data_IF_797652629265
#
_entry.id   IF_797652629265
#
_cell.length_a   1.000
_cell.length_b   1.000
_cell.length_c   1.000
_cell.angle_alpha   90.00
_cell.angle_beta   90.00
_cell.angle_gamma   90.00
#
_symmetry.space_group_name_H-M   'P 1'
#
loop_
_entity.id
_entity.type
_entity.pdbx_description
1 polymer ?
#
# COMPACT_ATOMS: atom_id res chain seq x y z
N UNK A 1 17.72 -24.72 26.36
CA UNK A 1 17.10 -24.72 24.76
C UNK A 1 15.95 -22.97 25.18
N UNK A 2 16.38 -22.25 25.51
CA UNK A 2 15.21 -20.90 25.30
C UNK A 2 14.84 -20.52 23.80
N UNK A 3 13.74 -20.63 23.15
CA UNK A 3 13.68 -20.38 21.71
C UNK A 3 13.54 -18.54 22.28
N UNK A 4 14.46 -17.82 21.10
CA UNK A 4 14.20 -16.81 20.89
C UNK A 4 12.52 -16.14 20.62
N UNK A 5 12.59 -15.36 21.87
CA UNK A 5 11.27 -14.50 21.50
C UNK A 5 12.64 -12.88 21.05
N UNK A 6 12.65 -13.31 19.54
CA UNK A 6 13.06 -12.43 18.57
C UNK A 6 11.35 -11.15 18.16
N UNK A 7 11.47 -10.19 19.40
CA UNK A 7 10.92 -8.81 18.83
C UNK A 7 11.24 -8.57 17.59
N UNK A 8 10.29 -8.33 16.83
CA UNK A 8 10.75 -7.37 15.35
C UNK A 8 11.56 -6.09 15.47
N UNK A 9 12.46 -6.30 15.72
CA UNK A 9 12.67 -4.48 15.54
C UNK A 9 12.43 -3.87 14.14
N UNK A 10 11.18 -3.14 14.87
CA UNK A 10 10.76 -2.46 13.84
C UNK A 10 10.88 -1.49 13.14
N UNK A 11 10.80 -1.37 12.19
CA UNK A 11 11.26 -0.59 10.85
C UNK A 11 11.74 1.14 11.28
N UNK A 12 12.60 1.54 11.82
CA UNK A 12 13.53 2.63 12.40
C UNK A 12 12.89 3.92 11.59
N UNK A 13 12.36 3.75 10.35
CA UNK A 13 12.77 4.41 9.56
C UNK A 13 11.00 4.87 9.00
N UNK A 14 10.31 5.36 8.91
CA UNK A 14 8.99 5.64 8.10
C UNK A 14 9.12 4.88 6.57
N UNK A 15 7.92 4.06 6.25
CA UNK A 15 8.30 3.52 5.10
C UNK A 15 6.84 4.18 4.07
N UNK A 16 6.64 5.56 3.83
CA UNK A 16 5.77 6.10 3.08
C UNK A 16 5.11 5.47 1.56
N UNK A 17 3.59 4.62 2.17
CA UNK A 17 3.36 3.69 0.92
C UNK A 17 2.12 4.53 0.41
N UNK A 18 1.73 4.38 -1.17
CA UNK A 18 0.33 4.65 -1.44
C UNK A 18 -0.99 3.40 -1.53
N UNK A 19 -1.81 3.96 -0.94
CA UNK A 19 -2.77 3.13 -0.79
C UNK A 19 -3.98 2.82 -1.68
N UNK A 20 -4.48 2.22 -2.49
CA UNK A 20 -5.48 1.99 -3.16
C UNK A 20 -6.65 1.08 -2.67
N UNK A 21 -7.84 2.00 -2.62
CA UNK A 21 -8.97 0.81 -2.28
C UNK A 21 -10.31 1.61 -2.21
N UNK A 22 -11.36 0.65 -2.89
CA UNK A 22 -12.82 1.21 -3.07
C UNK A 22 -13.61 2.02 -2.54
N UNK A 23 -13.46 1.74 -0.40
CA UNK A 23 -13.81 1.87 0.33
C UNK A 23 -13.36 3.25 1.10
N UNK A 24 -13.96 4.22 1.47
CA UNK A 24 -13.17 4.83 2.26
C UNK A 24 -12.98 4.38 4.05
N UNK A 25 -14.36 3.76 4.42
CA UNK A 25 -14.48 3.59 6.07
C UNK A 25 -13.43 2.10 6.10
N UNK A 26 -13.05 1.64 5.09
CA UNK A 26 -12.38 0.47 5.10
C UNK A 26 -11.09 1.09 5.05
N UNK A 27 -10.50 1.84 4.63
CA UNK A 27 -9.02 2.72 4.35
C UNK A 27 -9.16 3.24 5.46
N UNK A 28 -10.17 3.99 6.36
CA UNK A 28 -9.78 4.95 7.58
C UNK A 28 -9.36 3.48 8.29
N UNK A 29 -9.86 2.65 8.53
CA UNK A 29 -9.53 1.34 9.66
C UNK A 29 -8.23 1.03 9.34
N UNK A 30 -8.42 0.49 8.05
CA UNK A 30 -7.28 -0.12 7.77
C UNK A 30 -6.04 1.20 7.85
N UNK A 31 -6.06 2.42 7.44
CA UNK A 31 -4.79 3.19 7.90
C UNK A 31 -4.59 3.08 9.46
N UNK A 32 -5.68 3.05 9.99
CA UNK A 32 -5.35 3.37 11.57
C UNK A 32 -4.77 2.30 12.20
N UNK A 33 -5.00 1.06 11.73
CA UNK A 33 -4.36 -0.77 12.32
C UNK A 33 -2.88 -0.36 11.69
N UNK A 34 -2.52 0.13 10.54
CA UNK A 34 -1.19 -0.08 9.96
C UNK A 34 0.27 1.08 10.87
N UNK A 35 -1.12 2.46 11.45
CA UNK A 35 -0.07 3.65 12.04
C UNK A 35 0.63 2.91 13.27
N UNK A 36 -0.09 2.01 14.41
CA UNK A 36 0.83 1.62 15.62
C UNK A 36 2.44 1.02 15.11
N UNK A 37 2.28 0.52 14.20
CA UNK A 37 3.88 -0.36 13.89
C UNK A 37 5.05 -0.04 13.52
N UNK A 38 4.53 1.75 12.94
CA UNK A 38 5.55 2.41 12.26
C UNK A 38 5.68 4.11 12.72
N UNK A 39 6.81 4.57 13.03
CA UNK A 39 7.24 5.23 13.39
C UNK A 39 6.57 6.73 12.58
N UNK A 40 5.36 7.03 12.37
CA UNK A 40 4.42 8.03 11.71
C UNK A 40 3.60 7.65 10.90
N UNK A 41 3.20 8.48 10.00
CA UNK A 41 2.34 8.10 8.97
C UNK A 41 2.50 7.44 8.00
N UNK A 42 2.21 6.10 8.06
CA UNK A 42 2.67 5.34 7.03
C UNK A 42 1.83 5.36 5.30
N UNK A 43 0.72 5.72 5.62
CA UNK A 43 0.19 5.39 3.93
C UNK A 43 0.08 7.36 3.50
N UNK A 44 0.80 7.55 2.44
CA UNK A 44 0.88 9.35 2.37
C UNK A 44 -0.06 9.35 1.53
N UNK A 45 -0.83 8.57 0.73
CA UNK A 45 -1.97 8.93 0.53
C UNK A 45 -3.14 7.77 -0.02
N UNK A 46 -4.66 8.20 0.05
CA UNK A 46 -5.08 6.81 -0.11
C UNK A 46 -6.16 7.30 -1.55
N UNK A 47 -6.21 6.06 -2.32
CA UNK A 47 -6.80 6.39 -3.85
C UNK A 47 -7.77 5.67 -3.84
N UNK A 48 -8.90 5.81 -4.31
CA UNK A 48 -10.35 5.24 -4.37
C UNK A 48 -10.85 4.83 -5.88
N UNK A 49 -10.42 5.26 -6.02
CA UNK A 49 -10.95 4.99 -7.96
C UNK A 49 -9.84 4.76 -8.94
N UNK A 50 -9.64 4.02 -10.02
CA UNK A 50 -8.67 3.91 -11.15
C UNK A 50 -8.49 5.23 -12.13
N UNK A 51 -9.61 5.73 -11.83
CA UNK A 51 -9.01 7.13 -12.98
C UNK A 51 -8.55 8.37 -12.18
N UNK A 52 -8.68 8.41 -10.98
CA UNK A 52 -7.64 8.62 -9.88
C UNK A 52 -6.38 8.70 -9.73
N UNK A 53 -6.08 7.08 -9.61
CA UNK A 53 -5.03 6.58 -9.77
C UNK A 53 -3.69 6.77 -10.54
N UNK A 54 -4.75 7.02 -12.26
CA UNK A 54 -4.25 7.07 -13.57
C UNK A 54 -3.71 8.64 -13.03
N UNK A 55 -4.38 9.42 -13.10
CA UNK A 55 -3.98 11.09 -12.72
C UNK A 55 -3.02 10.94 -11.52
N UNK A 56 -3.07 10.33 -10.66
CA UNK A 56 -2.53 10.88 -8.95
C UNK A 56 -0.95 10.21 -8.92
N UNK A 57 -1.03 9.25 -9.25
CA UNK A 57 0.20 8.13 -8.77
C UNK A 57 1.32 8.62 -9.75
N UNK A 58 1.27 9.23 -10.65
CA UNK A 58 2.41 10.02 -11.81
C UNK A 58 3.05 11.07 -10.97
N UNK A 59 2.57 11.83 -10.05
CA UNK A 59 2.92 13.05 -9.45
C UNK A 59 3.06 12.89 -8.07
N UNK A 60 2.40 11.85 -7.46
CA UNK A 60 2.78 11.58 -6.15
C UNK A 60 4.16 10.70 -6.47
N UNK A 61 4.18 9.65 -6.82
CA UNK A 61 5.52 9.32 -7.48
C UNK A 61 6.92 9.85 -7.48
N UNK A 62 6.37 11.20 -8.32
CA UNK A 62 7.62 12.45 -8.64
C UNK A 62 7.94 13.17 -7.24
N UNK A 63 7.08 12.90 -6.39
CA UNK A 63 7.60 14.10 -4.77
C UNK A 63 6.07 15.70 -5.28
N UNK A 64 5.28 15.19 -6.14
CA UNK A 64 4.12 16.06 -5.98
C UNK A 64 3.47 16.01 -5.99
N UNK A 65 1.88 17.07 -5.56
CA UNK A 65 0.83 16.74 -5.11
C UNK A 65 -0.35 16.83 -5.64
N UNK A 66 -1.16 15.89 -5.86
CA UNK A 66 -2.39 15.26 -7.01
C UNK A 66 -2.94 16.67 -6.94
N UNK A 67 -3.28 16.78 -8.38
CA UNK A 67 -4.30 17.63 -9.13
C UNK A 67 -5.40 18.18 -7.77
N UNK A 68 -6.26 17.29 -7.69
CA UNK A 68 -7.36 17.28 -7.04
C UNK A 68 -7.69 16.55 -5.65
N UNK A 69 -6.77 16.72 -4.34
CA UNK A 69 -6.83 16.30 -3.69
C UNK A 69 -8.12 16.64 -2.36
N UNK A 70 -9.41 16.01 -3.16
CA UNK A 70 -10.44 16.08 -2.07
C UNK A 70 -10.42 14.68 -1.07
N UNK A 71 -9.61 13.90 -0.79
CA UNK A 71 -9.51 12.57 0.26
C UNK A 71 -9.18 13.20 1.45
N UNK A 72 -10.05 12.68 2.19
CA UNK A 72 -9.50 13.26 3.53
C UNK A 72 -8.64 12.23 4.52
N UNK A 73 -8.33 11.29 3.88
CA UNK A 73 -7.24 9.62 4.06
C UNK A 73 -5.64 10.14 3.67
N UNK A 74 -4.78 9.62 4.60
CA UNK A 74 -3.35 9.55 4.56
C UNK A 74 -2.58 11.02 5.03
N UNK A 75 -1.71 10.94 5.46
CA UNK A 75 -0.77 12.26 5.90
C UNK A 75 -0.81 12.91 4.76
N UNK A 76 -0.90 13.28 3.56
CA UNK A 76 -0.70 14.17 2.38
C UNK A 76 0.75 14.48 2.52
N UNK A 77 1.71 13.99 3.23
CA UNK A 77 3.06 14.66 2.72
C UNK A 77 3.89 14.26 1.47
N UNK A 78 3.50 14.61 0.89
CA UNK A 78 4.68 14.30 -0.46
C UNK A 78 6.02 14.82 -0.93
N UNK A 79 6.66 15.57 0.33
CA UNK A 79 8.23 15.34 0.68
C UNK A 79 8.64 13.99 0.69
N UNK A 80 8.46 13.25 1.49
CA UNK A 80 8.88 11.61 1.29
C UNK A 80 7.75 11.20 0.06
N UNK A 81 8.85 10.49 -0.64
CA UNK A 81 8.86 9.61 -1.82
C UNK A 81 8.06 8.01 -1.15
N UNK A 82 6.91 7.82 -1.77
CA UNK A 82 6.51 6.50 -1.38
C UNK A 82 7.69 5.41 -1.84
N UNK A 83 7.62 4.16 -1.10
CA UNK A 83 8.26 3.09 -1.11
C UNK A 83 7.18 1.59 -1.59
N UNK A 84 6.19 1.80 -1.81
CA UNK A 84 5.46 0.69 -2.41
C UNK A 84 3.94 1.44 -2.89
N UNK A 85 3.16 0.60 -3.57
CA UNK A 85 1.58 0.50 -3.85
C UNK A 85 1.36 -0.50 -3.55
N UNK A 86 0.07 -0.02 -2.62
CA UNK A 86 -0.80 -1.32 -1.95
C UNK A 86 -1.90 -1.32 -2.68
N UNK A 87 -2.66 -1.96 -3.09
CA UNK A 87 -3.59 -2.14 -3.91
C UNK A 87 -4.61 -3.58 -3.10
N UNK A 88 -6.03 -2.92 -2.97
CA UNK A 88 -6.80 -3.72 -2.50
C UNK A 88 -7.60 -4.41 -3.14
N UNK A 89 -8.16 -5.29 -2.37
CA UNK A 89 -9.07 -6.15 -3.66
C UNK A 89 -10.38 -5.75 -4.69
N UNK A 90 -10.75 -4.65 -4.37
CA UNK A 90 -11.48 -4.18 -5.19
C UNK A 90 -10.66 -3.69 -6.68
N UNK A 91 -9.48 -4.16 -7.09
CA UNK A 91 -8.94 -4.10 -8.12
C UNK A 91 -8.31 -5.16 -8.89
N UNK A 92 -8.85 -5.23 -10.19
CA UNK A 92 -8.84 -6.25 -11.08
C UNK A 92 -7.61 -6.51 -11.78
N UNK A 93 -7.20 -7.30 -13.04
CA UNK A 93 -6.09 -7.05 -13.29
C UNK A 93 -6.21 -6.04 -14.80
N UNK A 94 -7.68 -5.72 -15.09
CA UNK A 94 -7.27 -4.55 -15.80
C UNK A 94 -7.02 -2.79 -15.50
N UNK A 95 -7.47 -2.85 -13.97
CA UNK A 95 -7.13 -1.51 -13.58
C UNK A 95 -5.75 -1.72 -13.25
N UNK A 96 -5.53 -2.76 -12.76
CA UNK A 96 -3.67 -2.89 -12.51
C UNK A 96 -2.97 -2.77 -13.77
N UNK A 97 -3.25 -3.04 -14.80
CA UNK A 97 -2.62 -2.38 -15.83
C UNK A 97 -2.41 -1.24 -16.19
N UNK A 98 -3.93 -0.56 -15.85
CA UNK A 98 -4.09 0.48 -16.26
C UNK A 98 -3.24 1.35 -15.44
N UNK A 99 -3.12 1.00 -14.16
CA UNK A 99 -2.07 1.74 -13.15
C UNK A 99 -0.66 1.97 -13.26
N UNK A 100 -0.16 0.59 -14.09
CA UNK A 100 1.26 0.28 -14.09
C UNK A 100 1.58 1.32 -15.33
N UNK A 101 0.52 0.70 -16.67
CA UNK A 101 0.82 1.96 -17.62
C UNK A 101 1.13 3.74 -17.37
N UNK A 102 0.23 4.17 -16.22
CA UNK A 102 0.31 5.48 -16.05
C UNK A 102 1.77 5.84 -15.22
N UNK A 103 2.47 5.07 -14.77
CA UNK A 103 3.65 4.91 -13.95
C UNK A 103 4.78 4.26 -14.54
N UNK A 104 4.67 4.16 -15.77
CA UNK A 104 5.60 3.15 -16.57
C UNK A 104 6.65 4.60 -17.29
N UNK A 105 6.53 5.37 -17.25
CA UNK A 105 7.31 6.01 -18.34
C UNK A 105 7.77 7.14 -17.33
N UNK A 106 8.16 6.55 -16.24
CA UNK A 106 9.11 7.34 -15.25
C UNK A 106 10.14 6.10 -14.35
N UNK A 107 11.61 6.14 -14.89
CA UNK A 107 12.35 5.35 -14.59
C UNK A 107 12.47 4.71 -13.01
N UNK A 108 11.45 5.74 -12.00
CA UNK A 108 11.57 5.43 -10.67
C UNK A 108 11.08 4.40 -10.49
N UNK A 109 9.60 4.16 -11.15
CA UNK A 109 8.84 3.41 -10.91
C UNK A 109 8.97 2.34 -11.42
N UNK A 110 9.91 1.54 -12.15
CA UNK A 110 10.30 0.79 -12.38
C UNK A 110 10.61 -0.51 -11.56
N UNK A 111 11.10 0.16 -10.14
CA UNK A 111 12.08 -0.69 -9.44
C UNK A 111 10.89 -0.88 -7.82
N UNK A 112 9.58 0.03 -7.74
CA UNK A 112 8.95 0.10 -6.66
C UNK A 112 8.21 -1.18 -6.75
N UNK A 113 8.23 -1.68 -5.50
CA UNK A 113 6.89 -2.73 -5.24
C UNK A 113 5.74 -2.35 -4.71
N UNK A 114 5.10 -3.78 -6.24
CA UNK A 114 3.35 -3.64 -5.88
C UNK A 114 2.73 -4.73 -4.88
N UNK A 115 2.09 -4.38 -4.13
CA UNK A 115 1.30 -5.08 -3.79
C UNK A 115 -0.26 -5.23 -3.57
N UNK A 116 -0.22 -6.39 -3.94
CA UNK A 116 -2.08 -6.63 -3.95
C UNK A 116 -2.72 -7.46 -3.00
N UNK A 117 -4.17 -7.52 -2.70
CA UNK A 117 -4.60 -8.32 -2.08
C UNK A 117 -4.74 -9.54 -2.45
N UNK A 118 -4.28 -10.43 -1.92
CA UNK A 118 -4.34 -12.14 -2.36
C UNK A 118 -6.30 -12.47 -2.13
N UNK A 119 -6.96 -12.89 -2.89
CA UNK A 119 -7.79 -13.15 -3.66
C UNK A 119 -8.74 -14.46 -2.71
N UNK A 120 -7.75 -15.75 -2.71
CA UNK A 120 -7.92 -16.65 -1.64
C UNK A 120 -7.90 -16.47 -0.68
N UNK A 121 -6.85 -15.76 0.35
CA UNK A 121 -6.95 -15.28 1.62
C UNK A 121 -8.42 -14.40 2.11
N UNK A 122 -8.62 -13.52 0.76
CA UNK A 122 -9.42 -12.83 0.95
C UNK A 122 -11.00 -13.67 1.15
N UNK A 123 -10.64 -14.76 0.27
CA UNK A 123 -12.39 -15.72 0.16
C UNK A 123 -12.58 -16.63 1.44
N UNK A 124 -11.03 -16.78 2.23
CA UNK A 124 -11.42 -17.60 3.30
C UNK A 124 -10.75 -16.82 4.36
N UNK A 125 -11.05 -15.25 4.33
CA UNK A 125 -10.95 -14.93 5.84
C UNK A 125 -12.29 -14.14 6.20
N UNK A 126 -12.34 -13.01 7.11
CA UNK A 126 -13.49 -12.63 7.60
C UNK A 126 -14.35 -11.97 6.58
N UNK A 127 -15.34 -11.49 6.16
CA UNK A 127 -16.04 -10.56 5.39
C UNK A 127 -15.80 -9.60 4.84
N UNK A 128 -15.54 -9.23 3.44
CA UNK A 128 -15.03 -8.35 3.17
C UNK A 128 -15.31 -6.62 3.28
N UNK A 129 -14.71 -5.80 3.84
CA UNK A 129 -15.73 -4.49 4.63
C UNK A 129 -16.25 -4.55 6.19
N UNK A 130 -16.08 -5.49 6.45
CA UNK A 130 -15.75 -5.76 8.20
C UNK A 130 -14.79 -5.02 9.14
N UNK A 131 -14.62 -5.46 10.36
CA UNK A 131 -13.57 -4.65 11.13
C UNK A 131 -12.76 -5.82 11.56
N UNK A 132 -12.94 -6.66 11.18
CA UNK A 132 -12.06 -8.48 11.09
C UNK A 132 -11.43 -7.98 10.29
N UNK A 133 -12.08 -7.71 8.64
CA UNK A 133 -11.67 -7.70 7.56
C UNK A 133 -10.56 -6.54 7.56
N UNK A 134 -10.80 -5.56 8.38
CA UNK A 134 -10.02 -4.51 7.80
C UNK A 134 -8.32 -4.80 8.53
N UNK A 135 -8.94 -5.59 10.00
CA UNK A 135 -7.88 -5.69 10.85
C UNK A 135 -6.75 -7.35 10.04
N UNK A 136 -7.39 -7.64 9.56
CA UNK A 136 -7.08 -8.97 8.47
C UNK A 136 -5.86 -8.43 7.64
N UNK A 137 -6.77 -7.56 6.81
CA UNK A 137 -6.05 -7.06 5.81
C UNK A 137 -5.18 -6.35 6.17
N UNK A 138 -4.93 -5.22 6.87
CA UNK A 138 -3.66 -4.56 7.88
C UNK A 138 -2.15 -5.39 8.04
N UNK A 139 -2.57 -6.58 9.05
CA UNK A 139 -1.51 -7.31 9.73
C UNK A 139 -0.78 -8.37 8.31
N UNK A 140 -1.51 -8.92 6.94
CA UNK A 140 -1.20 -9.45 6.10
C UNK A 140 -0.55 -8.02 5.14
N UNK A 141 -0.85 -7.12 5.02
CA UNK A 141 0.12 -5.51 4.24
C UNK A 141 1.56 -5.16 4.98
N UNK A 142 1.10 -5.36 6.62
CA UNK A 142 2.48 -5.29 7.39
C UNK A 142 3.35 -6.65 7.25
N UNK A 143 2.95 -7.09 7.21
CA UNK A 143 3.77 -8.62 6.73
C UNK A 143 4.56 -8.78 5.66
N UNK A 144 3.68 -8.25 4.44
CA UNK A 144 3.85 -8.77 3.36
C UNK A 144 5.07 -7.45 3.23
N UNK A 145 5.04 -6.30 3.30
CA UNK A 145 5.66 -4.49 3.28
C UNK A 145 7.09 -5.17 4.05
N UNK A 146 6.86 -5.52 5.63
CA UNK A 146 8.41 -5.89 6.37
C UNK A 146 8.95 -6.82 5.69
N UNK A 147 8.54 -8.24 4.83
CA UNK A 147 9.38 -8.86 3.99
C UNK A 147 10.13 -8.45 2.99
N UNK A 148 9.39 -7.53 2.07
CA UNK A 148 9.94 -6.82 0.86
C UNK A 148 10.34 -5.84 0.93
N UNK A 149 10.74 -5.09 2.03
CA UNK A 149 11.70 -3.81 2.15
C UNK A 149 13.16 -4.46 2.75
N UNK A 150 12.85 -5.73 3.04
CA UNK A 150 14.16 -6.42 3.53
C UNK A 150 14.87 -6.76 2.32
N UNK A 151 14.31 -7.02 1.24
CA UNK A 151 14.79 -7.42 -0.15
C UNK A 151 15.50 -6.40 -1.02
N UNK A 152 17.27 -6.83 -1.05
CA UNK A 152 17.90 -6.23 -2.13
C UNK A 152 17.64 -6.13 -3.28
N UNK A 153 16.88 -6.96 -4.04
CA UNK A 153 16.71 -7.03 -5.72
C UNK A 153 15.21 -7.59 -6.06
N UNK A 154 14.56 -6.10 -5.93
CA UNK A 154 13.30 -6.59 -6.78
C UNK A 154 13.16 -6.83 -8.51
N UNK A 155 12.45 -7.69 -8.38
CA UNK A 155 12.18 -7.58 -10.18
C UNK A 155 11.35 -6.15 -10.35
N UNK A 156 11.86 -5.46 -12.04
CA UNK A 156 11.16 -4.23 -12.27
C UNK A 156 9.31 -5.32 -12.47
N UNK A 157 8.34 -4.28 -12.15
CA UNK A 157 7.03 -4.60 -12.34
C UNK A 157 6.29 -5.33 -11.23
N UNK A 158 7.65 -6.54 -10.25
CA UNK A 158 6.98 -7.60 -9.37
C UNK A 158 6.21 -7.52 -8.49
N UNK A 159 5.01 -8.26 -8.40
CA UNK A 159 3.68 -8.01 -8.08
C UNK A 159 3.87 -9.09 -6.88
N UNK A 160 3.46 -8.79 -5.29
CA UNK A 160 3.21 -9.68 -4.30
C UNK A 160 2.53 -9.67 -3.96
N UNK A 161 1.97 -10.36 -3.30
CA UNK A 161 0.56 -10.61 -2.53
C UNK A 161 0.53 -10.96 -1.34
N UNK A 162 -0.50 -10.01 -0.52
CA UNK A 162 -1.07 -10.11 0.90
C UNK A 162 -2.09 -11.01 1.28
#
# INVERSE_FOLDING_TARGET
>A
MQREFLLFEGFNMPTPIVLCGRLEKVGRIVISELEPDYEGELVTHFIMSVEDGIRDLPLILSGSSPVNDKGSLGSKNYSALPKAIVLGGGYDEEAITRLHEAVTSSPVTVKMPWLKADLNKTKAGPTPGSEEYCRAAASRMKHTLGTILERENLEPGEMFYW
#
